data_IF_537660504878
#
_entry.id   IF_537660504878
#
_cell.length_a   1.000
_cell.length_b   1.000
_cell.length_c   1.000
_cell.angle_alpha   90.00
_cell.angle_beta   90.00
_cell.angle_gamma   90.00
#
_symmetry.space_group_name_H-M   'P 1'
#
loop_
_entity.id
_entity.type
_entity.pdbx_description
1 polymer ?
#
# COMPACT_ATOMS: atom_id res chain seq x y z
N UNK A 1 -6.13 -11.26 8.20
CA UNK A 1 -7.01 -10.79 7.57
C UNK A 1 -7.60 -11.02 6.40
N UNK A 2 -8.70 -11.05 5.85
CA UNK A 2 -9.07 -12.28 4.67
C UNK A 2 -7.63 -11.80 3.07
N UNK A 3 -7.02 -10.97 3.45
CA UNK A 3 -5.80 -11.15 2.61
C UNK A 3 -4.66 -12.06 2.71
N UNK A 4 -4.67 -12.53 3.35
CA UNK A 4 -3.51 -13.68 3.74
C UNK A 4 -3.91 -14.70 3.36
N UNK A 5 -5.49 -15.25 2.89
CA UNK A 5 -6.36 -16.45 2.56
C UNK A 5 -5.89 -16.89 1.25
N UNK A 6 -5.13 -15.86 0.40
CA UNK A 6 -4.72 -16.85 -1.13
C UNK A 6 -3.27 -17.55 -0.76
N UNK A 7 -3.13 -18.73 -1.73
CA UNK A 7 -1.55 -19.48 -1.43
C UNK A 7 -0.67 -18.98 -2.06
N UNK A 8 -1.06 -18.44 -2.79
CA UNK A 8 -0.01 -17.79 -4.38
C UNK A 8 0.68 -16.43 -3.07
N UNK A 9 1.89 -16.43 -2.86
CA UNK A 9 2.09 -14.91 -1.69
C UNK A 9 1.93 -13.52 -2.96
N UNK A 10 2.24 -13.66 -4.42
CA UNK A 10 1.88 -12.69 -5.23
C UNK A 10 0.09 -12.03 -5.04
N UNK A 11 -0.76 -13.17 -5.04
CA UNK A 11 -2.48 -13.08 -4.94
C UNK A 11 -2.41 -12.39 -3.43
N UNK A 12 -1.15 -12.81 -2.47
CA UNK A 12 -1.59 -11.92 -0.95
C UNK A 12 -1.32 -10.70 -1.24
N UNK A 13 -0.25 -10.51 -1.70
CA UNK A 13 0.03 -9.32 -1.83
C UNK A 13 -0.97 -8.14 -2.50
N UNK A 14 -1.49 -8.47 -3.57
CA UNK A 14 -2.04 -7.91 -4.50
C UNK A 14 -3.54 -7.95 -3.53
N UNK A 15 -3.94 -9.03 -2.77
CA UNK A 15 -5.27 -8.99 -1.93
C UNK A 15 -4.99 -8.11 -0.85
N UNK A 16 -3.50 -7.62 -0.53
CA UNK A 16 -3.38 -6.27 0.13
C UNK A 16 -4.09 -4.81 -0.26
N UNK A 17 -3.64 -5.10 -1.56
CA UNK A 17 -3.98 -3.90 -2.07
C UNK A 17 -5.13 -3.50 -2.12
N UNK A 18 -6.02 -4.63 -2.80
CA UNK A 18 -6.81 -4.34 -2.86
C UNK A 18 -8.14 -4.26 -1.49
N UNK A 19 -7.48 -5.05 -0.64
CA UNK A 19 -7.96 -5.03 0.85
C UNK A 19 -7.86 -3.08 1.44
N UNK A 20 -6.64 -2.42 0.90
CA UNK A 20 -6.44 -0.76 1.44
C UNK A 20 -7.27 -0.30 0.57
N UNK A 21 -7.86 -0.64 -0.67
CA UNK A 21 -8.03 -0.35 -1.71
C UNK A 21 -9.87 0.41 -1.01
N UNK A 22 -10.65 -0.80 -0.80
CA UNK A 22 -11.42 -1.19 0.05
C UNK A 22 -11.94 -0.23 1.43
N UNK A 23 -10.80 -0.41 1.78
CA UNK A 23 -10.65 0.80 3.27
C UNK A 23 -11.07 2.53 2.84
N UNK A 24 -10.33 2.50 1.53
CA UNK A 24 -10.99 4.33 1.28
C UNK A 24 -12.85 4.52 1.10
N UNK A 25 -13.55 4.63 1.97
CA UNK A 25 -14.90 5.14 2.52
C UNK A 25 -14.76 6.16 1.67
N UNK A 26 -16.32 6.52 1.44
CA UNK A 26 -16.63 7.93 1.24
C UNK A 26 -16.20 8.89 1.92
N UNK A 27 -16.39 8.27 3.32
CA UNK A 27 -16.21 9.40 4.69
C UNK A 27 -15.21 9.81 4.91
N UNK A 28 -14.21 10.83 4.32
CA UNK A 28 -12.90 11.19 4.33
C UNK A 28 -12.02 11.34 5.73
N UNK A 29 -12.58 11.98 6.36
CA UNK A 29 -12.16 11.54 8.19
C UNK A 29 -11.79 10.07 8.42
N UNK A 30 -12.50 9.51 7.38
CA UNK A 30 -12.35 7.47 8.32
C UNK A 30 -11.59 7.04 8.06
N UNK A 31 -10.42 7.89 6.65
CA UNK A 31 -9.71 6.88 5.86
C UNK A 31 -8.26 7.91 6.07
N UNK A 32 -7.58 7.84 7.32
CA UNK A 32 -6.65 8.96 7.80
C UNK A 32 -5.25 7.59 7.88
N UNK A 33 -4.15 8.30 7.90
CA UNK A 33 -2.54 8.06 8.62
C UNK A 33 -2.71 9.18 9.72
N UNK A 34 -2.59 9.02 10.70
CA UNK A 34 -2.65 10.01 12.13
C UNK A 34 -1.18 10.09 11.70
N UNK A 35 -0.28 8.97 11.79
CA UNK A 35 1.01 9.03 12.02
C UNK A 35 1.81 9.59 10.55
N UNK A 36 1.17 9.46 9.63
CA UNK A 36 1.51 10.51 9.03
C UNK A 36 1.44 12.18 9.02
N UNK A 37 0.34 12.64 8.87
CA UNK A 37 0.27 13.67 9.63
C UNK A 37 0.92 13.90 10.66
N UNK A 38 1.15 13.06 11.67
CA UNK A 38 2.16 13.95 12.88
C UNK A 38 3.59 14.07 12.66
N UNK A 39 4.03 12.84 11.43
CA UNK A 39 5.48 13.23 10.50
C UNK A 39 5.59 13.99 9.98
N UNK A 40 4.81 14.52 9.04
CA UNK A 40 4.72 16.51 8.71
C UNK A 40 4.74 17.21 9.52
N UNK A 41 3.82 17.54 10.20
CA UNK A 41 3.87 18.57 11.15
C UNK A 41 5.10 18.91 12.38
N UNK A 42 5.28 18.00 12.74
CA UNK A 42 5.98 17.91 14.32
C UNK A 42 7.60 16.99 14.17
N UNK A 43 8.26 16.52 12.67
CA UNK A 43 9.45 15.81 12.61
C UNK A 43 10.39 16.70 13.39
N UNK A 44 10.44 18.04 13.36
CA UNK A 44 11.51 18.41 13.81
C UNK A 44 11.24 19.59 15.08
N UNK A 45 9.69 19.08 15.60
CA UNK A 45 9.77 19.85 17.04
C UNK A 45 9.39 18.85 17.99
N UNK A 46 8.81 17.72 17.74
CA UNK A 46 8.61 16.36 18.91
C UNK A 46 9.47 14.95 18.57
N UNK A 47 10.45 14.96 18.77
CA UNK A 47 11.38 13.50 17.90
C UNK A 47 10.85 12.22 19.08
N UNK A 48 9.72 11.92 19.98
CA UNK A 48 9.53 11.17 20.15
C UNK A 48 8.53 10.92 19.90
N UNK A 49 7.83 11.83 19.20
CA UNK A 49 6.64 11.76 18.48
C UNK A 49 6.82 11.27 17.06
N UNK A 50 7.56 11.67 16.50
CA UNK A 50 7.88 11.11 14.92
C UNK A 50 8.55 9.63 15.42
N UNK A 51 9.11 10.06 16.65
CA UNK A 51 9.98 8.33 16.82
C UNK A 51 8.52 7.31 16.29
N UNK A 52 7.61 7.32 17.50
CA UNK A 52 6.81 6.52 17.49
C UNK A 52 6.07 6.56 16.27
N UNK A 53 5.57 8.10 15.22
CA UNK A 53 4.96 7.57 14.20
C UNK A 53 5.64 6.97 13.08
N UNK A 54 6.74 6.83 12.99
CA UNK A 54 7.99 5.74 12.08
C UNK A 54 8.06 4.63 12.07
N UNK A 55 8.13 4.45 13.32
CA UNK A 55 7.40 2.80 13.78
C UNK A 55 6.04 2.33 13.46
N UNK A 56 5.09 2.93 13.31
CA UNK A 56 3.87 2.79 12.83
C UNK A 56 4.11 3.08 11.37
N UNK A 57 4.57 3.89 10.72
CA UNK A 57 4.76 4.38 8.94
C UNK A 57 5.44 2.66 8.73
N UNK A 58 6.96 2.59 9.38
CA UNK A 58 8.26 1.48 8.62
C UNK A 58 7.44 0.11 9.14
N UNK A 59 7.00 -0.11 10.32
CA UNK A 59 6.54 -1.41 10.78
C UNK A 59 4.93 -2.15 9.96
N UNK A 60 4.24 -0.84 9.30
CA UNK A 60 3.12 -1.42 8.24
C UNK A 60 3.84 -2.15 7.24
N UNK A 61 4.76 -1.64 6.39
CA UNK A 61 5.46 -1.71 5.35
C UNK A 61 6.37 -3.08 5.64
N UNK A 62 6.67 -3.36 6.48
CA UNK A 62 7.46 -4.33 7.28
C UNK A 62 6.49 -5.88 7.04
N UNK A 63 5.81 -5.61 7.10
CA UNK A 63 4.73 -6.64 7.37
C UNK A 63 4.06 -6.98 5.83
N UNK A 64 4.72 -6.93 4.86
CA UNK A 64 4.60 -7.20 3.26
C UNK A 64 5.56 -7.39 3.04
N UNK A 65 6.83 -7.27 3.58
CA UNK A 65 8.71 -7.35 2.98
C UNK A 65 8.31 -8.94 2.59
N UNK A 66 7.88 -10.52 3.86
CA UNK A 66 7.64 -11.78 3.73
C UNK A 66 6.95 -12.08 2.09
N UNK A 67 5.63 -11.62 2.58
CA UNK A 67 4.90 -11.88 1.39
C UNK A 67 5.55 -11.62 -0.22
N UNK A 68 5.95 -10.13 0.15
CA UNK A 68 7.22 -10.28 -1.45
C UNK A 68 8.14 -10.74 -2.10
N UNK A 69 8.18 -10.91 -0.90
CA UNK A 69 10.09 -11.54 -0.58
C UNK A 69 9.33 -13.35 -1.37
N UNK A 70 8.79 -13.81 -0.68
CA UNK A 70 7.90 -15.01 -1.39
C UNK A 70 7.24 -15.02 -2.76
N UNK A 71 6.89 -13.95 -2.71
CA UNK A 71 6.55 -13.89 -4.36
C UNK A 71 7.42 -13.71 -5.05
N UNK A 72 8.85 -13.28 -4.96
CA UNK A 72 9.56 -12.92 -5.70
C UNK A 72 10.72 -14.54 -5.98
N UNK A 73 10.47 -14.94 -5.08
CA UNK A 73 11.50 -16.64 -5.16
C UNK A 73 10.01 -17.87 -5.99
N UNK A 74 8.54 -17.63 -5.51
CA UNK A 74 8.45 -18.44 -6.47
C UNK A 74 7.43 -18.06 -7.77
N UNK A 75 7.80 -16.65 -8.10
CA UNK A 75 7.46 -16.40 -9.81
C UNK A 75 9.07 -16.11 -10.13
N UNK A 76 10.02 -16.48 -10.01
CA UNK A 76 11.67 -16.20 -9.97
C UNK A 76 12.14 -15.11 -10.42
N UNK A 77 11.53 -13.93 -9.86
CA UNK A 77 11.88 -12.42 -10.08
C UNK A 77 13.51 -12.22 -9.26
N UNK A 78 14.51 -11.83 -10.90
CA UNK A 78 14.90 -11.39 -9.92
C UNK A 78 15.28 -9.64 -10.44
N UNK A 79 15.65 -9.40 -9.04
CA UNK A 79 15.53 -7.46 -9.11
C UNK A 79 16.64 -6.79 -9.64
N UNK A 80 16.35 -5.96 -10.27
CA UNK A 80 17.26 -5.23 -10.67
C UNK A 80 16.88 -3.88 -10.39
N UNK A 81 17.57 -3.15 -9.15
CA UNK A 81 17.75 -2.39 -8.54
C UNK A 81 16.44 -2.18 -7.36
N UNK A 82 15.93 -3.00 -7.17
CA UNK A 82 14.59 -3.16 -6.04
C UNK A 82 14.59 -4.10 -4.66
N UNK A 83 13.76 -4.40 -3.80
CA UNK A 83 14.01 -5.52 -2.88
C UNK A 83 13.04 -5.36 -2.21
N UNK A 84 12.07 -6.79 -1.95
CA UNK A 84 11.34 -6.55 -1.01
C UNK A 84 10.76 -5.48 -0.05
N UNK A 85 11.80 -4.86 1.07
CA UNK A 85 11.51 -4.15 1.36
C UNK A 85 11.63 -2.32 0.79
N UNK A 86 12.13 -2.38 -0.05
CA UNK A 86 11.94 -0.75 -0.65
C UNK A 86 10.49 -0.86 -1.53
N UNK A 87 9.93 -2.48 -2.25
CA UNK A 87 8.86 -2.26 -2.37
C UNK A 87 7.57 -1.93 -1.65
N UNK A 88 7.69 -2.46 -0.42
CA UNK A 88 7.12 -2.62 0.69
C UNK A 88 6.86 -0.88 1.13
N UNK A 89 8.02 0.13 1.06
CA UNK A 89 7.80 1.19 1.44
C UNK A 89 7.49 2.42 1.04
N UNK A 90 7.69 1.63 -0.98
CA UNK A 90 7.10 2.09 -1.74
C UNK A 90 5.01 1.96 -1.89
N UNK A 91 4.60 0.83 -1.53
CA UNK A 91 3.32 0.58 -0.98
C UNK A 91 2.96 1.85 0.05
N UNK A 92 3.48 2.34 1.16
CA UNK A 92 3.50 2.73 1.67
C UNK A 92 3.50 4.22 1.54
N UNK A 93 4.27 4.40 0.66
CA UNK A 93 4.38 5.99 0.28
C UNK A 93 3.19 6.26 -1.00
N UNK A 94 2.73 5.53 -1.18
CA UNK A 94 1.44 5.34 -2.51
C UNK A 94 0.52 5.52 -1.70
N UNK A 95 0.44 4.96 -0.83
CA UNK A 95 -1.14 5.05 0.19
C UNK A 95 -0.74 6.41 1.07
N UNK A 96 0.16 6.55 1.55
CA UNK A 96 0.25 7.98 2.07
C UNK A 96 -0.05 9.27 1.35
N UNK A 97 0.26 9.10 -0.21
CA UNK A 97 0.25 9.94 -1.27
C UNK A 97 -1.07 10.28 -1.70
N UNK A 98 -1.68 8.76 -1.87
CA UNK A 98 -3.22 9.04 -1.98
C UNK A 98 -4.23 9.59 -0.91
N UNK A 99 -3.84 9.14 0.22
CA UNK A 99 -4.91 10.26 0.87
C UNK A 99 -4.57 11.15 1.35
N UNK A 100 -3.38 12.02 1.30
CA UNK A 100 -3.57 13.50 0.87
C UNK A 100 -3.97 13.93 -0.38
N UNK A 101 -3.69 13.20 -1.41
CA UNK A 101 -4.75 13.99 -2.80
C UNK A 101 -5.97 14.20 -2.09
N UNK A 102 -6.14 12.82 -1.94
CA UNK A 102 -8.07 12.98 -1.31
C UNK A 102 -8.68 14.21 -0.94
N UNK A 103 -7.59 14.37 0.48
CA UNK A 103 -8.01 15.66 1.41
C UNK A 103 -7.96 16.53 0.72
N UNK A 104 -6.90 17.07 -0.03
CA UNK A 104 -6.24 18.48 -0.80
C UNK A 104 -7.59 18.64 -1.74
N UNK A 105 -8.16 17.60 -2.37
CA UNK A 105 -9.75 17.84 -3.35
C UNK A 105 -10.74 17.09 -2.68
N UNK A 106 -10.83 16.71 -1.95
CA UNK A 106 -12.49 16.66 -0.91
C UNK A 106 -12.90 15.52 -1.74
N UNK A 107 -11.94 14.46 -2.73
CA UNK A 107 -12.53 13.39 -3.08
C UNK A 107 -11.74 11.90 -2.77
N UNK A 108 -12.69 10.90 -2.23
CA UNK A 108 -11.62 9.83 -2.08
C UNK A 108 -11.28 8.68 -3.37
N UNK A 109 -11.64 9.47 -4.48
CA UNK A 109 -11.60 8.42 -5.34
C UNK A 109 -9.95 8.62 -6.06
N UNK A 110 -9.55 9.92 -5.59
CA UNK A 110 -7.88 9.73 -6.18
C UNK A 110 -7.17 9.02 -4.76
N UNK A 111 -7.59 8.78 -3.73
CA UNK A 111 -6.63 8.01 -3.34
C UNK A 111 -6.94 6.23 -3.86
N UNK A 112 -8.42 6.03 -4.15
CA UNK A 112 -8.57 4.48 -5.16
C UNK A 112 -7.54 4.71 -6.24
N UNK A 113 -7.70 5.39 -6.74
CA UNK A 113 -7.02 5.77 -8.75
C UNK A 113 -5.52 5.45 -7.58
N UNK A 114 -5.06 6.17 -7.05
CA UNK A 114 -3.64 5.92 -6.35
C UNK A 114 -3.19 4.72 -6.19
N UNK A 115 -3.68 3.80 -5.72
CA UNK A 115 -4.11 2.63 -4.81
C UNK A 115 -4.50 1.47 -6.04
N UNK A 116 -5.20 1.48 -7.39
CA UNK A 116 -5.44 1.13 -8.13
C UNK A 116 -4.36 1.06 -9.30
N UNK A 117 -3.01 2.07 -9.17
CA UNK A 117 -2.44 2.16 -9.98
C UNK A 117 -1.06 1.54 -9.03
N UNK A 118 -1.09 1.30 -7.97
CA UNK A 118 0.22 0.51 -7.21
C UNK A 118 -0.28 -0.99 -7.40
N UNK A 119 -1.42 -1.28 -7.86
CA UNK A 119 -2.08 -2.65 -8.35
C UNK A 119 -1.13 -2.83 -9.63
N UNK A 120 -1.43 -1.82 -10.41
CA UNK A 120 -1.00 -2.26 -11.90
C UNK A 120 0.37 -2.62 -11.89
N UNK A 121 1.34 -1.59 -11.29
CA UNK A 121 2.33 -1.27 -10.78
C UNK A 121 3.61 -2.86 -10.34
N UNK A 122 2.26 -3.35 -9.32
CA UNK A 122 2.74 -4.16 -8.69
C UNK A 122 3.18 -5.83 -10.06
N UNK A 123 1.51 -5.69 -10.53
CA UNK A 123 1.47 -6.71 -11.29
C UNK A 123 2.73 -6.43 -12.70
N UNK A 124 2.83 -5.39 -12.59
CA UNK A 124 4.16 -5.20 -13.71
C UNK A 124 5.57 -5.37 -13.28
N UNK A 125 5.63 -5.63 -12.20
CA UNK A 125 6.96 -6.40 -11.94
C UNK A 125 7.06 -7.51 -11.33
N UNK A 126 5.97 -8.40 -11.38
CA UNK A 126 6.04 -9.35 -11.35
C UNK A 126 5.61 -10.19 -12.56
N UNK A 127 5.48 -9.53 -13.90
CA UNK A 127 5.24 -9.92 -15.38
C UNK A 127 3.93 -10.65 -15.80
N UNK A 128 2.79 -10.17 -14.67
CA UNK A 128 1.63 -11.07 -14.26
C UNK A 128 0.89 -10.01 -15.36
N UNK A 129 -0.40 -10.12 -16.26
CA UNK A 129 -1.01 -9.37 -16.79
C UNK A 129 -2.20 -8.98 -15.85
N UNK A 130 -3.06 -8.13 -16.25
CA UNK A 130 -4.18 -7.59 -15.16
C UNK A 130 -5.20 -8.73 -15.04
N UNK A 131 -5.77 -8.71 -14.15
CA UNK A 131 -6.88 -9.53 -14.14
C UNK A 131 -8.10 -9.07 -14.95
N UNK A 132 -8.50 -10.13 -15.37
CA UNK A 132 -9.79 -9.70 -16.06
C UNK A 132 -11.16 -8.52 -15.61
N UNK A 133 -11.15 -7.84 -15.50
CA UNK A 133 -11.96 -6.66 -14.71
C UNK A 133 -12.68 -7.86 -14.38
N UNK A 134 -13.46 -8.17 -12.92
CA UNK A 134 -14.68 -8.58 -12.01
C UNK A 134 -15.32 -7.80 -12.92
N UNK A 135 -16.56 -8.12 -13.50
CA UNK A 135 -17.93 -7.08 -12.78
C UNK A 135 -18.28 -7.41 -11.81
N UNK A 136 -18.23 -5.97 -11.20
CA UNK A 136 -19.26 -5.64 -9.84
C UNK A 136 -20.23 -6.35 -10.05
N UNK A 137 -20.70 -7.16 -8.93
CA UNK A 137 -22.27 -7.57 -8.90
C UNK A 137 -23.45 -6.15 -8.98
N UNK A 138 -23.95 -6.08 -9.30
CA UNK A 138 -25.31 -5.28 -9.80
C UNK A 138 -26.15 -5.25 -8.26
#
# INVERSE_FOLDING_TARGET
>A
APHHAPADPLDRVLAYVDFRRALVSDDIPAFTCLAGTLAQEVHATAPDIRDAAAAGIFGHAETLEPDIAAAMEAHGIVPDGWSAASLARHCQAVLQGGFILAKAANDPDLAREAIDHLGRYVRHLFGVAPAASREDPK
#
